data_IF_495114061676
#
_entry.id   IF_495114061676
#
_cell.length_a   1.000
_cell.length_b   1.000
_cell.length_c   1.000
_cell.angle_alpha   90.00
_cell.angle_beta   90.00
_cell.angle_gamma   90.00
#
_symmetry.space_group_name_H-M   'P 1'
#
loop_
_entity.id
_entity.type
_entity.pdbx_description
1 polymer ?
#
# COMPACT_ATOMS: atom_id res chain seq x y z
N UNK A 1 -37.63 -1.14 43.40
CA UNK A 1 -36.58 -1.17 42.22
C UNK A 1 -35.44 0.01 42.10
N UNK A 2 -33.96 -1.17 42.31
CA UNK A 2 -33.09 -0.69 41.63
C UNK A 2 -32.46 -0.19 40.67
N UNK A 3 -32.59 2.01 41.06
CA UNK A 3 -32.11 2.57 39.50
C UNK A 3 -30.74 2.80 39.37
N UNK A 4 -29.64 1.70 38.66
CA UNK A 4 -28.83 1.66 38.49
C UNK A 4 -28.13 2.98 37.11
N UNK A 5 -28.11 3.71 38.31
CA UNK A 5 -27.49 4.80 36.87
C UNK A 5 -26.57 4.73 35.43
N UNK A 6 -26.61 4.77 34.76
CA UNK A 6 -26.14 4.38 33.56
C UNK A 6 -24.69 4.53 33.26
N UNK A 7 -23.76 4.11 33.60
CA UNK A 7 -22.35 4.31 33.81
C UNK A 7 -22.21 5.11 32.47
N UNK A 8 -20.93 6.37 32.81
CA UNK A 8 -20.70 7.26 31.99
C UNK A 8 -19.65 6.28 31.42
N UNK A 9 -19.14 5.94 30.20
CA UNK A 9 -18.31 5.50 29.35
C UNK A 9 -16.95 6.48 29.09
N UNK A 10 -15.98 5.80 29.33
CA UNK A 10 -15.28 7.01 29.27
C UNK A 10 -14.97 6.96 27.85
N UNK A 11 -14.57 8.03 27.07
CA UNK A 11 -14.09 8.12 26.24
C UNK A 11 -13.62 7.03 25.23
N UNK A 12 -12.49 6.71 26.35
CA UNK A 12 -11.45 6.12 25.37
C UNK A 12 -12.38 4.61 24.81
N UNK A 13 -13.08 3.90 25.84
CA UNK A 13 -13.76 2.53 25.68
C UNK A 13 -14.21 3.00 24.00
N UNK A 14 -14.68 4.32 24.08
CA UNK A 14 -15.84 4.82 22.73
C UNK A 14 -15.46 4.36 21.33
N UNK A 15 -16.46 3.91 20.75
CA UNK A 15 -16.63 3.90 19.32
C UNK A 15 -16.90 4.54 18.29
N UNK A 16 -15.86 5.71 17.77
CA UNK A 16 -16.48 7.04 16.75
C UNK A 16 -16.05 6.39 15.30
N UNK A 17 -17.19 7.33 14.63
CA UNK A 17 -17.10 7.44 12.99
C UNK A 17 -16.26 8.00 12.79
N UNK A 18 -15.47 8.00 11.97
CA UNK A 18 -14.20 9.24 11.34
C UNK A 18 -14.62 10.61 11.40
N UNK A 19 -16.45 11.00 10.90
CA UNK A 19 -16.56 12.24 11.44
C UNK A 19 -16.75 12.93 12.60
N UNK A 20 -17.02 12.13 13.47
CA UNK A 20 -16.93 12.11 15.35
C UNK A 20 -15.92 11.95 15.50
N UNK A 21 -14.46 11.15 15.21
CA UNK A 21 -13.41 11.32 15.35
C UNK A 21 -12.48 12.87 15.19
N UNK A 22 -12.96 12.74 14.37
CA UNK A 22 -12.55 14.55 13.63
C UNK A 22 -13.04 15.83 14.71
N UNK A 23 -13.96 15.71 15.42
CA UNK A 23 -14.71 16.26 15.73
C UNK A 23 -13.84 16.41 17.27
N UNK A 24 -13.73 15.32 17.81
CA UNK A 24 -13.21 14.85 19.00
C UNK A 24 -12.23 15.44 19.21
N UNK A 25 -11.48 15.07 18.28
CA UNK A 25 -9.58 15.45 18.03
C UNK A 25 -9.24 16.31 16.95
N UNK A 26 -9.45 17.72 17.14
CA UNK A 26 -9.47 18.66 16.05
C UNK A 26 -8.05 18.94 15.34
N UNK A 27 -7.19 18.42 16.50
CA UNK A 27 -5.72 18.18 15.71
C UNK A 27 -5.57 17.18 14.16
N UNK A 28 -6.61 16.27 14.05
CA UNK A 28 -6.92 15.71 12.95
C UNK A 28 -8.16 15.46 12.05
N UNK A 29 -8.04 16.19 10.91
CA UNK A 29 -8.99 16.56 9.91
C UNK A 29 -9.07 15.28 9.55
N UNK A 30 -10.68 14.99 8.93
CA UNK A 30 -11.41 13.68 8.51
C UNK A 30 -11.03 13.03 6.74
N UNK A 31 -10.16 13.82 6.52
CA UNK A 31 -9.77 13.40 5.35
C UNK A 31 -7.97 12.76 6.11
N UNK A 32 -7.18 13.20 7.03
CA UNK A 32 -6.14 12.83 7.55
C UNK A 32 -6.54 11.34 8.35
N UNK A 33 -7.65 11.00 8.99
CA UNK A 33 -7.80 10.02 9.05
C UNK A 33 -8.67 9.15 8.66
N UNK A 34 -9.30 9.57 6.97
CA UNK A 34 -9.63 8.27 6.23
C UNK A 34 -8.34 8.06 5.79
N UNK A 35 -6.95 8.59 5.12
CA UNK A 35 -5.75 8.70 5.00
C UNK A 35 -4.89 6.95 5.88
N UNK A 36 -5.51 7.48 7.30
CA UNK A 36 -4.23 6.35 8.37
C UNK A 36 -5.48 5.00 7.91
N UNK A 37 -6.64 5.18 7.91
CA UNK A 37 -7.50 4.17 8.18
C UNK A 37 -7.20 3.44 6.53
N UNK A 38 -7.37 3.76 5.54
CA UNK A 38 -7.10 3.39 4.32
C UNK A 38 -5.06 2.46 4.30
N UNK A 39 -4.52 3.06 4.66
CA UNK A 39 -3.29 2.40 5.05
C UNK A 39 -3.00 1.33 6.23
N UNK A 40 -4.14 1.35 6.96
CA UNK A 40 -4.22 0.17 7.77
C UNK A 40 -3.89 -0.96 7.54
N UNK A 41 -4.20 -1.85 6.70
CA UNK A 41 -4.20 -2.92 6.37
C UNK A 41 -2.89 -2.87 5.38
N UNK A 42 -2.25 -4.08 5.68
CA UNK A 42 -1.04 -4.67 4.50
C UNK A 42 -1.37 -4.78 3.39
N UNK A 43 -1.06 -3.98 2.28
CA UNK A 43 -1.50 -4.03 0.82
C UNK A 43 -0.50 -4.72 -0.29
N UNK A 44 -0.74 -5.31 -1.12
CA UNK A 44 0.40 -5.91 -2.52
C UNK A 44 0.58 -4.74 -3.67
N UNK A 45 1.50 -4.65 -3.92
CA UNK A 45 1.90 -3.89 -4.89
C UNK A 45 3.13 -4.51 -5.70
N UNK A 46 3.07 -3.97 -6.93
CA UNK A 46 4.11 -4.33 -8.17
C UNK A 46 5.44 -4.42 -7.37
N UNK A 47 5.37 -3.79 -6.38
CA UNK A 47 7.33 -3.73 -5.65
C UNK A 47 7.07 -4.69 -4.49
N UNK A 48 6.12 -5.25 -4.38
CA UNK A 48 6.32 -5.56 -3.16
C UNK A 48 5.03 -5.90 -1.95
N UNK A 49 4.98 -6.49 -1.34
CA UNK A 49 4.16 -6.28 -0.12
C UNK A 49 4.06 -5.28 0.81
N UNK A 50 3.38 -3.90 0.89
CA UNK A 50 3.64 -2.74 1.85
C UNK A 50 3.13 -2.97 2.54
N UNK A 51 3.31 -3.16 4.22
CA UNK A 51 3.26 -3.02 5.45
C UNK A 51 2.32 -2.20 6.22
N UNK A 52 0.91 -2.43 6.72
CA UNK A 52 0.37 -1.88 7.35
C UNK A 52 0.49 -0.52 8.63
N UNK A 53 -0.04 0.31 8.35
CA UNK A 53 0.47 1.24 9.52
C UNK A 53 0.07 1.30 11.02
N UNK A 54 -0.06 -0.29 11.75
CA UNK A 54 -0.32 -0.58 12.39
C UNK A 54 -2.18 -0.44 13.19
N UNK A 55 -3.04 0.13 12.79
CA UNK A 55 -4.30 1.12 13.32
C UNK A 55 -5.33 -0.22 12.70
N UNK A 56 -5.08 -0.89 12.17
CA UNK A 56 -6.26 -1.93 11.84
C UNK A 56 -6.54 -2.67 13.27
N UNK A 57 -6.25 -3.17 14.17
CA UNK A 57 -6.39 -3.49 15.48
C UNK A 57 -7.79 -2.86 16.15
N UNK A 58 -7.95 -1.73 15.71
CA UNK A 58 -8.57 -0.53 16.46
C UNK A 58 -10.07 0.37 15.55
N UNK A 59 -9.72 -0.49 14.10
CA UNK A 59 -10.64 -0.23 13.55
C UNK A 59 -11.75 -1.48 13.08
N UNK A 60 -13.32 -0.97 13.00
CA UNK A 60 -14.19 -2.08 12.94
C UNK A 60 -15.22 -1.54 11.56
N UNK A 61 -15.10 -2.69 11.09
CA UNK A 61 -16.65 -1.98 9.61
C UNK A 61 -17.40 -2.75 10.01
N UNK A 62 -18.47 -1.33 9.78
CA UNK A 62 -19.72 -2.12 9.94
C UNK A 62 -20.86 -1.68 8.64
N UNK A 63 -20.72 -2.20 7.79
CA UNK A 63 -21.57 -2.59 6.49
C UNK A 63 -21.13 -1.39 6.21
N UNK A 64 -21.40 -0.31 5.55
CA UNK A 64 -20.61 0.76 4.62
C UNK A 64 -19.96 2.12 6.03
N UNK A 65 -19.95 1.50 6.95
CA UNK A 65 -19.54 2.55 8.36
C UNK A 65 -18.08 2.01 8.64
N UNK A 66 -17.15 2.71 8.67
CA UNK A 66 -15.92 2.77 9.87
C UNK A 66 -15.92 3.28 10.82
N UNK A 67 -15.70 2.11 12.07
CA UNK A 67 -15.85 2.65 13.50
C UNK A 67 -14.30 2.76 13.78
N UNK A 68 -13.77 3.72 14.71
CA UNK A 68 -12.42 3.63 15.00
C UNK A 68 -12.79 3.95 16.69
N UNK A 69 -11.89 3.12 17.70
CA UNK A 69 -11.96 3.24 18.65
C UNK A 69 -10.99 4.34 19.39
N UNK A 70 -11.63 5.25 20.18
CA UNK A 70 -10.73 6.73 20.42
C UNK A 70 -9.86 6.22 21.22
N UNK A 71 -9.72 5.47 22.31
CA UNK A 71 -8.40 5.19 23.59
C UNK A 71 -7.42 4.64 22.35
N UNK A 72 -7.66 3.54 21.74
CA UNK A 72 -7.06 2.50 20.46
C UNK A 72 -6.22 3.67 19.69
N UNK A 73 -7.31 4.59 19.38
CA UNK A 73 -6.03 5.59 18.19
C UNK A 73 -5.31 6.32 18.75
N UNK A 74 -5.65 7.13 19.76
CA UNK A 74 -4.85 7.83 20.94
C UNK A 74 -3.15 6.92 20.70
N UNK A 75 -3.63 5.49 21.63
CA UNK A 75 -2.45 4.74 22.35
C UNK A 75 -1.64 4.10 20.58
N UNK A 76 -1.97 4.13 19.48
CA UNK A 76 -1.58 4.15 18.77
C UNK A 76 -0.69 5.24 18.03
N UNK A 77 -1.33 6.63 18.12
CA UNK A 77 -0.66 7.90 17.68
C UNK A 77 0.51 7.96 19.05
N UNK A 78 0.74 7.61 20.03
CA UNK A 78 1.63 7.92 21.25
C UNK A 78 2.68 6.55 20.98
N UNK A 79 2.59 5.89 20.39
CA UNK A 79 2.74 4.28 20.14
C UNK A 79 3.68 4.72 18.63
N UNK A 80 3.25 5.50 17.41
CA UNK A 80 3.52 5.68 16.12
C UNK A 80 5.26 6.83 16.56
N UNK A 81 5.01 8.03 17.66
CA UNK A 81 5.51 8.39 17.49
C UNK A 81 7.11 8.11 18.29
N UNK A 82 7.05 6.97 18.37
CA UNK A 82 8.29 6.00 18.62
C UNK A 82 9.16 5.34 17.57
N UNK A 83 8.45 4.93 16.22
CA UNK A 83 8.85 4.06 14.90
C UNK A 83 9.03 4.84 14.25
N UNK A 84 8.34 6.52 13.91
CA UNK A 84 9.04 6.95 12.96
C UNK A 84 10.27 7.65 13.06
N UNK A 85 11.01 7.04 14.20
CA UNK A 85 12.72 7.90 14.71
C UNK A 85 13.62 6.85 13.50
N UNK A 86 12.85 5.20 13.30
CA UNK A 86 14.11 4.31 12.64
C UNK A 86 13.92 3.90 11.49
N UNK A 87 12.57 4.43 10.79
CA UNK A 87 12.90 4.33 8.87
C UNK A 87 13.70 5.36 7.95
N UNK A 88 13.35 6.70 8.78
CA UNK A 88 13.69 7.85 8.11
C UNK A 88 14.99 8.17 7.96
N UNK A 89 15.86 7.79 9.00
CA UNK A 89 17.47 7.57 8.87
C UNK A 89 17.76 6.58 8.01
N UNK A 90 17.58 5.46 7.94
CA UNK A 90 18.18 4.54 7.16
C UNK A 90 18.20 5.04 5.44
N UNK A 91 17.14 5.57 4.87
CA UNK A 91 17.21 6.20 3.31
C UNK A 91 18.42 7.12 3.00
N UNK A 92 19.05 8.23 4.02
CA UNK A 92 19.86 9.05 3.80
C UNK A 92 21.34 8.50 3.90
N UNK A 93 21.30 7.06 4.24
CA UNK A 93 23.21 6.44 4.13
C UNK A 93 23.13 6.20 2.92
N UNK A 94 22.43 5.55 2.36
CA UNK A 94 22.82 4.93 0.94
C UNK A 94 23.32 5.57 -0.23
N UNK A 95 23.33 7.27 0.39
CA UNK A 95 23.63 8.00 -1.13
C UNK A 95 24.78 8.98 -0.90
N UNK A 96 25.76 8.24 -0.91
CA UNK A 96 27.21 8.78 -1.27
C UNK A 96 28.10 7.26 -1.48
N UNK A 97 28.79 6.63 -2.16
CA UNK A 97 29.47 5.98 -2.66
C UNK A 97 30.53 6.43 -4.11
N UNK A 98 31.24 7.67 -4.30
CA UNK A 98 31.94 8.35 -5.19
C UNK A 98 32.35 7.04 -6.56
N UNK A 99 31.70 7.06 -7.75
CA UNK A 99 31.68 6.62 -8.89
C UNK A 99 33.43 6.14 -8.93
N UNK A 100 34.04 5.21 -9.08
CA UNK A 100 35.45 5.31 -9.24
C UNK A 100 35.35 5.64 -11.08
N UNK A 101 36.16 6.90 -11.38
CA UNK A 101 36.76 6.91 -12.70
C UNK A 101 37.37 5.56 -13.64
N UNK A 102 36.56 5.04 -14.21
CA UNK A 102 37.29 4.47 -15.21
C UNK A 102 38.55 4.50 -16.01
N UNK A 103 39.82 3.93 -15.51
CA UNK A 103 40.67 4.51 -15.94
C UNK A 103 41.02 4.10 -17.94
N UNK A 104 41.10 4.93 -18.51
CA UNK A 104 41.18 4.50 -20.10
C UNK A 104 41.99 3.24 -20.45
N UNK A 105 42.14 2.22 -20.73
CA UNK A 105 42.57 1.49 -21.48
C UNK A 105 43.41 1.56 -22.72
N UNK A 106 44.38 2.14 -22.66
CA UNK A 106 45.37 2.46 -24.27
C UNK A 106 45.21 1.00 -24.75
N UNK A 107 45.01 1.70 -26.37
CA UNK A 107 45.29 0.26 -27.41
C UNK A 107 46.30 -0.38 -27.39
N UNK A 108 46.31 -1.79 -27.87
CA UNK A 108 47.39 -2.46 -28.22
C UNK A 108 46.44 -3.59 -29.44
N UNK A 109 46.60 -3.65 -30.68
CA UNK A 109 46.27 -4.23 -31.71
C UNK A 109 46.83 -5.40 -32.45
N UNK A 110 46.58 -6.02 -33.50
CA UNK A 110 46.00 -7.43 -33.43
C UNK A 110 46.77 -7.82 -33.92
N UNK A 111 46.10 -10.02 -33.72
CA UNK A 111 46.94 -10.69 -34.69
C UNK A 111 46.22 -12.05 -34.34
N UNK A 112 45.42 -12.55 -35.67
CA UNK A 112 45.53 -14.41 -36.02
C UNK A 112 44.64 -15.38 -35.37
N UNK A 113 43.91 -15.50 -36.39
CA UNK A 113 43.42 -17.07 -36.65
C UNK A 113 41.77 -17.34 -36.13
N UNK A 114 40.66 -17.04 -36.90
CA UNK A 114 40.62 -17.78 -38.08
C UNK A 114 39.43 -19.60 -36.71
N UNK A 115 38.60 -19.95 -37.73
CA UNK A 115 37.46 -21.11 -37.82
C UNK A 115 36.77 -21.16 -36.85
N UNK A 116 35.39 -20.93 -36.33
CA UNK A 116 34.51 -22.26 -36.66
C UNK A 116 33.17 -21.50 -36.77
N UNK A 117 32.47 -21.78 -38.13
CA UNK A 117 31.20 -22.29 -38.07
C UNK A 117 30.14 -22.65 -37.33
N UNK A 118 29.23 -21.90 -36.88
CA UNK A 118 28.51 -22.53 -35.96
C UNK A 118 26.87 -22.51 -35.89
N UNK A 119 26.09 -22.71 -37.12
CA UNK A 119 24.62 -22.80 -37.28
C UNK A 119 23.39 -21.76 -36.07
N UNK A 120 22.64 -20.53 -36.98
CA UNK A 120 21.67 -19.96 -35.90
C UNK A 120 20.62 -20.92 -35.53
N UNK A 121 20.63 -20.99 -34.54
CA UNK A 121 19.75 -22.04 -33.61
C UNK A 121 18.28 -21.61 -33.86
N UNK A 122 17.53 -22.08 -34.52
CA UNK A 122 15.95 -22.21 -35.07
C UNK A 122 15.10 -21.52 -33.32
N UNK A 123 14.95 -20.70 -32.80
CA UNK A 123 13.65 -20.53 -32.47
C UNK A 123 12.41 -20.51 -32.38
N UNK A 124 11.72 -21.92 -32.41
CA UNK A 124 10.92 -22.12 -32.47
C UNK A 124 9.66 -21.03 -31.85
N UNK A 125 9.05 -20.43 -32.10
CA UNK A 125 7.98 -19.71 -31.36
C UNK A 125 6.67 -20.53 -31.10
N UNK A 126 6.24 -20.72 -30.16
CA UNK A 126 5.15 -21.31 -30.05
C UNK A 126 3.90 -21.06 -30.79
N UNK A 127 2.89 -21.87 -30.80
CA UNK A 127 1.46 -21.25 -31.79
C UNK A 127 0.74 -20.37 -30.99
N UNK A 128 0.31 -19.39 -31.20
CA UNK A 128 -0.52 -18.44 -30.77
C UNK A 128 -1.95 -18.94 -30.33
N UNK A 129 -2.66 -19.18 -29.99
CA UNK A 129 -3.95 -19.68 -29.64
C UNK A 129 -4.68 -18.79 -30.00
N UNK A 130 -5.70 -18.82 -30.73
CA UNK A 130 -6.50 -17.56 -30.56
C UNK A 130 -7.57 -16.88 -30.29
N UNK A 131 -7.22 -15.74 -29.62
CA UNK A 131 -8.23 -14.98 -28.20
C UNK A 131 -9.31 -15.35 -28.99
N UNK A 132 -10.37 -15.57 -27.38
CA UNK A 132 -11.68 -16.20 -27.72
C UNK A 132 -12.23 -14.71 -28.14
N UNK A 133 -12.95 -14.14 -29.67
CA UNK A 133 -13.75 -12.83 -29.56
C UNK A 133 -14.87 -13.16 -28.73
N UNK A 134 -14.46 -12.27 -27.30
CA UNK A 134 -16.12 -12.29 -26.16
C UNK A 134 -17.04 -10.83 -27.08
N UNK A 135 -17.87 -11.61 -27.15
CA UNK A 135 -19.64 -10.98 -27.61
C UNK A 135 -19.86 -9.86 -27.31
N UNK A 136 -20.19 -8.71 -27.70
CA UNK A 136 -20.67 -7.79 -27.57
C UNK A 136 -21.77 -7.79 -26.83
N UNK A 137 -21.90 -7.66 -25.40
CA UNK A 137 -22.39 -7.13 -24.62
C UNK A 137 -23.71 -6.48 -24.74
N UNK A 138 -24.64 -7.24 -24.82
CA UNK A 138 -26.00 -6.75 -24.75
C UNK A 138 -26.32 -5.88 -23.92
N UNK A 139 -26.65 -4.30 -23.78
CA UNK A 139 -27.52 -4.02 -22.64
C UNK A 139 -29.29 -3.89 -22.95
N UNK A 140 -29.68 -4.71 -22.40
CA UNK A 140 -30.79 -4.58 -22.03
C UNK A 140 -31.65 -3.62 -20.94
N UNK A 141 -31.64 -2.13 -21.81
CA UNK A 141 -32.30 -1.32 -20.90
C UNK A 141 -33.88 -1.68 -20.93
N UNK A 142 -34.17 -2.00 -20.01
CA UNK A 142 -35.40 -2.05 -18.96
C UNK A 142 -35.91 -0.74 -18.74
N UNK A 143 -36.95 -0.02 -19.98
CA UNK A 143 -37.55 1.08 -19.57
C UNK A 143 -39.01 0.57 -18.85
N UNK A 144 -38.83 1.10 -17.34
CA UNK A 144 -40.06 1.17 -16.73
C UNK A 144 -41.06 1.76 -17.13
N UNK A 145 -42.40 1.30 -18.04
CA UNK A 145 -43.54 2.12 -18.21
C UNK A 145 -44.25 1.52 -16.79
N UNK A 146 -45.07 3.03 -16.82
CA UNK A 146 -46.30 3.26 -15.77
C UNK A 146 -46.19 3.25 -14.30
#
# INVERSE_FOLDING_TARGET
>A
MSNNPPATKSLDETWLTIKLLAKAEPAFTESAIRYHVFNAAPRKTSKGVIPGNGLAPHIRRLGSKVLINHGGFLDWIEGDAHQISVSAQQSIRNITSPRQPTRKASAIAPEGKEDALKKPSSRSEPPIDPIPVSEPYRKTSSRRQR
#
